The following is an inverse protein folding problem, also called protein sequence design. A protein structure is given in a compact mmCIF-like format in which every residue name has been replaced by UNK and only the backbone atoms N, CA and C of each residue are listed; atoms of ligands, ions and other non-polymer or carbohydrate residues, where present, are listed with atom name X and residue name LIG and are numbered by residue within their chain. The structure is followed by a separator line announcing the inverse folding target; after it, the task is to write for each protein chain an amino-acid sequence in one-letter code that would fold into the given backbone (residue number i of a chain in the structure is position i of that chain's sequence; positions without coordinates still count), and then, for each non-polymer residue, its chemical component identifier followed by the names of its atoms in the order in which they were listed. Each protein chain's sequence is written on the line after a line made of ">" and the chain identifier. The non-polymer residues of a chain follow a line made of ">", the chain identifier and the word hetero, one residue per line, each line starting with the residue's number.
data_IF_433267583127
#
_entry.id   IF_433267583127
#
_cell.length_a   1.000
_cell.length_b   1.000
_cell.length_c   1.000
_cell.angle_alpha   90.00
_cell.angle_beta   90.00
_cell.angle_gamma   90.00
#
_symmetry.space_group_name_H-M   'P 1'
#
loop_
_entity.id
_entity.type
_entity.pdbx_description
1 polymer ?
#
# COMPACT_ATOMS: atom_id res chain seq x y z
N UNK A 1 0.35 24.15 13.66
CA UNK A 1 -0.35 23.41 13.15
C UNK A 1 -0.23 22.35 13.60
N UNK A 2 0.24 21.20 14.16
CA UNK A 2 0.41 19.73 15.16
C UNK A 2 -0.17 20.22 16.03
N UNK A 3 -0.43 20.84 16.93
CA UNK A 3 -0.87 21.12 18.36
C UNK A 3 -2.53 21.35 18.13
N UNK A 4 -3.19 22.10 16.95
CA UNK A 4 -4.34 22.10 16.15
C UNK A 4 -5.02 20.95 16.10
N UNK A 5 -4.42 20.59 14.84
CA UNK A 5 -4.69 18.78 14.48
C UNK A 5 -4.76 18.29 16.02
N UNK A 6 -3.81 17.60 16.72
CA UNK A 6 -3.95 17.23 17.96
C UNK A 6 -5.79 17.37 18.99
N UNK A 7 -5.83 18.35 18.94
CA UNK A 7 -6.83 19.01 19.68
C UNK A 7 -7.62 18.77 18.49
N UNK A 8 -8.27 18.91 17.75
CA UNK A 8 -8.97 18.11 16.82
C UNK A 8 -9.48 17.07 16.90
N UNK A 9 -8.21 16.04 16.86
CA UNK A 9 -8.42 14.72 17.05
C UNK A 9 -9.21 14.49 18.21
N UNK A 10 -8.89 14.86 19.65
CA UNK A 10 -9.45 14.72 20.88
C UNK A 10 -10.49 15.40 21.21
N UNK A 11 -11.07 16.19 20.61
CA UNK A 11 -12.46 16.50 20.59
C UNK A 11 -13.65 15.82 19.33
N UNK A 12 -12.75 15.13 18.57
CA UNK A 12 -13.80 14.52 17.50
C UNK A 12 -14.49 13.73 18.59
N UNK A 13 -16.33 13.35 18.31
CA UNK A 13 -16.76 12.30 18.81
C UNK A 13 -16.94 11.18 17.92
N UNK A 14 -16.35 11.05 17.05
CA UNK A 14 -16.01 10.01 15.51
C UNK A 14 -15.34 10.47 14.64
N UNK A 15 -14.30 9.93 14.91
CA UNK A 15 -13.50 9.80 13.27
C UNK A 15 -13.40 8.46 12.22
N UNK A 16 -13.61 9.16 11.16
CA UNK A 16 -13.37 8.38 9.87
C UNK A 16 -12.12 8.47 8.94
N UNK A 17 -11.22 7.19 9.25
CA UNK A 17 -9.60 7.41 8.74
C UNK A 17 -9.18 6.89 7.39
N UNK A 18 -9.32 7.44 6.74
CA UNK A 18 -9.01 7.61 4.88
C UNK A 18 -7.71 6.92 5.31
N UNK A 19 -7.24 5.71 5.01
CA UNK A 19 -5.86 5.11 4.56
C UNK A 19 -5.45 4.96 3.51
N UNK A 20 -4.41 5.36 2.58
CA UNK A 20 -4.21 4.59 1.29
C UNK A 20 -3.43 3.81 1.40
N UNK A 21 -2.20 3.54 0.30
CA UNK A 21 -1.50 2.35 0.11
C UNK A 21 0.06 3.00 1.05
N UNK A 22 -0.01 4.22 1.00
CA UNK A 22 0.91 4.60 1.99
C UNK A 22 1.08 4.42 3.35
N UNK A 23 0.21 4.37 3.70
CA UNK A 23 -0.46 4.42 5.27
C UNK A 23 0.21 2.55 5.19
N UNK A 24 0.68 1.49 5.04
CA UNK A 24 0.74 0.44 4.96
C UNK A 24 1.91 0.27 4.62
N UNK A 25 2.67 1.32 3.28
CA UNK A 25 4.43 1.44 3.35
C UNK A 25 4.65 1.77 4.46
N UNK A 26 4.39 3.10 5.03
CA UNK A 26 4.60 3.43 6.09
C UNK A 26 4.68 2.41 7.46
N UNK A 27 3.84 1.75 7.38
CA UNK A 27 4.33 0.40 8.81
C UNK A 27 4.82 -0.33 7.96
N UNK A 28 6.14 -0.65 6.98
CA UNK A 28 7.32 -1.56 6.73
C UNK A 28 6.10 -2.43 5.33
N UNK A 29 4.98 -2.74 5.70
CA UNK A 29 4.46 -3.71 4.61
C UNK A 29 4.52 -3.02 3.12
N UNK A 30 5.77 -2.99 2.62
CA UNK A 30 5.99 -2.67 0.97
C UNK A 30 5.07 -3.75 0.36
N UNK A 31 5.00 -3.07 -1.12
CA UNK A 31 4.43 -3.50 -2.32
C UNK A 31 5.33 -4.26 -3.13
N UNK A 32 6.62 -3.96 -2.52
CA UNK A 32 7.87 -4.62 -4.06
C UNK A 32 8.80 -5.07 -2.89
N UNK A 33 10.15 -4.67 -3.70
CA UNK A 33 11.69 -5.47 -2.89
C UNK A 33 11.48 -6.84 -2.62
N UNK A 34 12.49 -7.82 -1.88
CA UNK A 34 12.99 -8.88 -1.69
C UNK A 34 11.76 -9.53 -1.48
N UNK A 35 10.51 -9.14 -0.67
CA UNK A 35 9.49 -10.04 -0.03
C UNK A 35 8.73 -10.30 -1.27
N UNK A 36 8.27 -9.45 -1.94
CA UNK A 36 7.33 -9.61 -3.44
C UNK A 36 8.36 -10.56 -4.64
N UNK A 37 9.95 -10.48 -4.79
CA UNK A 37 11.02 -10.98 -5.67
C UNK A 37 10.34 -12.43 -5.27
N UNK A 38 10.73 -12.64 -4.19
CA UNK A 38 11.07 -13.79 -3.57
C UNK A 38 9.87 -14.60 -3.79
N UNK A 39 8.24 -13.97 -3.47
CA UNK A 39 6.99 -14.94 -3.21
C UNK A 39 6.36 -14.85 -4.71
N UNK A 40 6.39 -14.11 -5.66
CA UNK A 40 6.00 -13.90 -7.34
C UNK A 40 7.15 -14.07 -8.28
N UNK A 41 8.14 -14.63 -8.12
CA UNK A 41 9.67 -14.81 -9.01
C UNK A 41 8.78 -15.33 -10.28
N UNK A 42 8.18 -16.57 -10.56
CA UNK A 42 7.25 -17.13 -11.66
C UNK A 42 6.50 -15.96 -12.24
N UNK A 43 5.26 -15.04 -11.86
CA UNK A 43 4.88 -14.14 -12.42
C UNK A 43 5.63 -13.21 -12.93
N UNK A 44 6.56 -12.49 -12.19
CA UNK A 44 7.67 -11.58 -12.83
C UNK A 44 8.08 -12.16 -13.75
N UNK A 45 8.62 -12.58 -13.76
CA UNK A 45 9.34 -13.75 -15.36
C UNK A 45 8.37 -13.47 -15.86
N UNK A 46 7.21 -14.67 -16.46
CA UNK A 46 6.55 -14.36 -17.11
C UNK A 46 5.82 -13.17 -17.62
N UNK A 47 5.19 -12.08 -16.73
CA UNK A 47 4.57 -11.11 -17.10
C UNK A 47 5.07 -10.13 -16.90
N UNK A 48 6.22 -9.98 -16.69
CA UNK A 48 7.38 -8.34 -16.41
C UNK A 48 6.82 -7.44 -14.95
N UNK A 49 6.21 -8.03 -14.42
CA UNK A 49 5.59 -7.71 -12.80
C UNK A 49 6.43 -6.41 -12.12
N UNK A 50 6.09 -5.25 -12.01
CA UNK A 50 7.70 -4.90 -11.06
C UNK A 50 7.12 -4.54 -9.71
N UNK A 51 6.06 -4.70 -9.25
CA UNK A 51 5.60 -4.47 -7.70
C UNK A 51 3.97 -5.23 -8.03
N UNK A 52 3.73 -5.31 -6.83
CA UNK A 52 2.72 -6.22 -5.87
C UNK A 52 1.19 -5.47 -6.50
N UNK A 53 1.56 -3.85 -7.02
CA UNK A 53 0.44 -2.76 -6.55
C UNK A 53 0.31 -2.58 -8.30
N UNK A 54 0.76 -2.82 -8.56
CA UNK A 54 1.27 -2.24 -10.61
C UNK A 54 0.22 -3.63 -11.06
N UNK A 55 0.50 -4.79 -10.37
CA UNK A 55 0.15 -6.13 -10.70
C UNK A 55 -1.29 -6.64 -10.86
N UNK A 56 -2.14 -5.82 -9.78
CA UNK A 56 -3.62 -5.93 -9.50
C UNK A 56 -4.15 -5.28 -11.01
N UNK A 57 -3.55 -4.33 -11.84
CA UNK A 57 -4.25 -3.61 -12.78
C UNK A 57 -3.79 -4.52 -14.19
N UNK A 58 -3.26 -5.30 -14.15
CA UNK A 58 -2.38 -6.64 -15.34
C UNK A 58 -3.34 -6.71 -16.09
N UNK A 59 -3.67 -6.89 -17.34
CA UNK A 59 -4.63 -6.92 -18.63
C UNK A 59 -4.83 -8.32 -19.11
N UNK A 60 -5.16 -9.56 -17.83
CA UNK A 60 -5.49 -10.82 -18.33
C UNK A 60 -5.95 -11.30 -19.36
N UNK A 61 -5.44 -11.31 -20.19
CA UNK A 61 -6.46 -12.06 -21.28
C UNK A 61 -7.38 -13.05 -20.46
N UNK A 62 -9.16 -13.08 -21.25
CA UNK A 62 -9.57 -13.78 -20.46
C UNK A 62 -9.76 -15.50 -21.72
#
# INVERSE_FOLDING_TARGET
>A
MLQQAKQRIEQADFMVIGAGAGFFAAAGLTYSGERFTQRFQPFIQRYGMRDMYSAAFYPLET
#
